data_IF_947507851131
#
_entry.id   IF_947507851131
#
_cell.length_a   1.000
_cell.length_b   1.000
_cell.length_c   1.000
_cell.angle_alpha   90.00
_cell.angle_beta   90.00
_cell.angle_gamma   90.00
#
_symmetry.space_group_name_H-M   'P 1'
#
loop_
_entity.id
_entity.type
_entity.pdbx_description
1 polymer ?
#
# COMPACT_ATOMS: atom_id res chain seq x y z
N UNK A 1 2.60 36.15 2.01
CA UNK A 1 3.49 35.40 2.88
C UNK A 1 2.72 33.79 1.53
N UNK A 2 3.64 33.16 1.31
CA UNK A 2 3.15 31.84 0.59
C UNK A 2 3.18 31.11 1.74
N UNK A 3 2.32 30.19 1.96
CA UNK A 3 2.76 29.37 3.27
C UNK A 3 3.32 28.32 2.80
N UNK A 4 4.30 28.05 4.01
CA UNK A 4 5.27 26.89 3.72
C UNK A 4 4.46 25.31 3.47
N UNK A 5 4.58 25.06 2.55
CA UNK A 5 3.67 23.70 2.31
C UNK A 5 5.13 22.28 2.55
N UNK A 6 6.25 22.73 2.91
CA UNK A 6 6.86 21.99 2.86
C UNK A 6 6.46 20.96 4.15
N UNK A 7 6.43 21.97 5.32
CA UNK A 7 5.59 21.67 6.53
C UNK A 7 4.41 20.33 6.37
N UNK A 8 3.42 20.68 6.27
CA UNK A 8 2.09 19.81 5.46
C UNK A 8 2.49 18.50 4.94
N UNK A 9 3.72 18.85 3.52
CA UNK A 9 4.16 17.58 2.73
C UNK A 9 5.15 16.71 3.64
N UNK A 10 5.60 16.89 4.58
CA UNK A 10 6.78 16.09 5.20
C UNK A 10 5.70 15.39 6.46
N UNK A 11 4.55 16.02 6.84
CA UNK A 11 3.93 15.47 7.85
C UNK A 11 3.28 14.14 6.80
N UNK A 12 3.06 14.49 5.65
CA UNK A 12 2.27 13.32 4.43
C UNK A 12 2.97 12.16 4.62
N UNK A 13 4.50 12.62 4.22
CA UNK A 13 5.62 11.26 4.20
C UNK A 13 6.04 11.16 5.06
N UNK A 14 6.02 11.50 6.71
CA UNK A 14 5.71 10.88 7.48
C UNK A 14 5.13 9.44 8.00
N UNK A 15 3.45 10.12 7.67
CA UNK A 15 2.37 9.13 7.79
C UNK A 15 2.51 7.81 6.71
N UNK A 16 2.74 7.98 5.66
CA UNK A 16 3.06 7.16 4.53
C UNK A 16 4.70 6.15 5.35
N UNK A 17 5.53 6.41 5.38
CA UNK A 17 6.87 6.15 6.20
C UNK A 17 5.94 5.51 7.62
N UNK A 18 5.15 6.12 8.23
CA UNK A 18 4.61 4.98 9.33
C UNK A 18 3.93 4.06 8.89
N UNK A 19 3.15 3.70 8.02
CA UNK A 19 2.29 3.27 7.52
C UNK A 19 3.37 2.03 7.04
N UNK A 20 4.21 1.93 6.29
CA UNK A 20 4.87 1.35 5.52
C UNK A 20 5.41 0.10 6.68
N UNK A 21 6.09 1.31 7.77
CA UNK A 21 6.86 0.69 8.89
C UNK A 21 5.62 -0.49 9.71
N UNK A 22 4.66 0.13 9.99
CA UNK A 22 3.61 -0.52 10.52
C UNK A 22 3.23 -1.83 9.87
N UNK A 23 3.18 -1.91 8.53
CA UNK A 23 2.77 -2.62 7.86
C UNK A 23 4.21 -4.12 7.36
N UNK A 24 4.98 -3.68 7.47
CA UNK A 24 6.28 -4.71 7.86
C UNK A 24 6.56 -5.22 9.05
N UNK A 25 6.38 -4.65 9.98
CA UNK A 25 5.88 -4.97 11.54
C UNK A 25 5.11 -6.38 11.73
N UNK A 26 3.45 -5.52 10.94
CA UNK A 26 2.60 -6.23 11.53
C UNK A 26 2.53 -8.06 10.50
N UNK A 27 3.31 -7.90 9.28
CA UNK A 27 3.90 -8.66 8.12
C UNK A 27 4.51 -9.86 9.38
N UNK A 28 6.10 -8.98 10.11
CA UNK A 28 6.55 -10.38 10.53
C UNK A 28 6.14 -10.08 12.12
N UNK A 29 5.20 -9.87 12.39
CA UNK A 29 4.79 -10.63 13.97
C UNK A 29 3.68 -11.39 13.29
N UNK A 30 2.81 -11.48 12.25
CA UNK A 30 1.71 -12.45 11.58
C UNK A 30 2.67 -13.62 11.09
N UNK A 31 3.62 -13.48 11.03
CA UNK A 31 4.26 -15.16 10.37
C UNK A 31 4.76 -15.24 11.34
N UNK A 32 5.81 -15.01 12.23
CA UNK A 32 6.80 -15.62 13.40
C UNK A 32 5.56 -16.08 14.42
N UNK A 33 4.19 -15.51 14.15
CA UNK A 33 3.00 -16.37 15.14
C UNK A 33 2.62 -17.67 14.67
N UNK A 34 2.39 -17.55 12.67
CA UNK A 34 1.89 -18.63 12.61
C UNK A 34 3.50 -19.86 12.68
N UNK A 35 4.84 -19.53 12.43
CA UNK A 35 5.50 -20.54 12.80
C UNK A 35 5.49 -21.07 13.68
N UNK A 36 5.64 -20.28 15.09
CA UNK A 36 5.79 -20.42 16.28
C UNK A 36 4.22 -21.70 16.77
N UNK A 37 3.25 -21.24 15.67
CA UNK A 37 2.05 -22.36 15.94
C UNK A 37 2.26 -23.64 15.42
N UNK A 38 3.17 -23.52 14.34
CA UNK A 38 3.27 -24.91 13.59
C UNK A 38 3.96 -25.48 13.76
N UNK A 39 5.09 -25.36 14.99
CA UNK A 39 6.20 -25.56 15.62
C UNK A 39 5.64 -26.16 16.95
N UNK A 40 4.28 -25.64 17.26
CA UNK A 40 4.29 -26.24 18.85
C UNK A 40 3.06 -27.43 18.47
N UNK A 41 2.56 -27.36 17.41
CA UNK A 41 1.31 -27.80 16.76
C UNK A 41 2.08 -30.08 16.63
N UNK A 42 3.40 -29.71 16.04
CA UNK A 42 4.08 -30.75 15.70
C UNK A 42 5.40 -30.75 16.59
N UNK A 43 5.23 -31.29 18.10
CA UNK A 43 5.93 -31.37 18.91
C UNK A 43 7.24 -33.07 18.70
N UNK A 44 8.19 -32.96 17.91
CA UNK A 44 8.85 -33.64 17.21
C UNK A 44 9.86 -33.24 16.31
N UNK A 45 11.15 -33.38 16.27
CA UNK A 45 11.83 -32.99 15.58
C UNK A 45 11.56 -33.76 13.91
N UNK A 46 10.60 -32.95 13.57
CA UNK A 46 10.59 -33.69 11.69
C UNK A 46 10.85 -32.84 11.25
N UNK A 47 11.79 -33.48 9.93
CA UNK A 47 13.07 -32.53 9.38
C UNK A 47 11.49 -31.71 7.80
N UNK A 48 11.00 -32.29 7.78
CA UNK A 48 9.41 -31.60 7.07
C UNK A 48 9.17 -30.38 8.07
N UNK A 49 8.74 -30.56 9.35
CA UNK A 49 8.54 -28.96 9.99
C UNK A 49 9.65 -27.42 9.64
N UNK A 50 10.72 -28.29 10.16
CA UNK A 50 11.89 -27.48 10.05
C UNK A 50 11.87 -26.75 8.50
N UNK A 51 11.56 -27.63 7.04
CA UNK A 51 11.77 -27.47 5.90
C UNK A 51 10.51 -26.26 5.48
N UNK A 52 9.13 -26.93 6.24
CA UNK A 52 7.92 -25.57 6.07
C UNK A 52 8.25 -24.62 6.87
N UNK A 53 8.99 -24.29 7.92
CA UNK A 53 9.31 -23.27 8.25
C UNK A 53 10.26 -21.97 7.69
N UNK A 54 11.30 -22.92 7.30
CA UNK A 54 11.91 -22.18 6.11
C UNK A 54 11.55 -21.71 4.89
N UNK A 55 10.72 -22.57 4.35
CA UNK A 55 9.98 -22.06 2.91
C UNK A 55 8.83 -20.62 3.53
N UNK A 56 8.31 -20.91 4.85
CA UNK A 56 7.59 -19.65 5.38
C UNK A 56 8.67 -18.17 5.33
N UNK A 57 9.66 -18.93 5.96
CA UNK A 57 10.38 -17.32 6.02
C UNK A 57 10.59 -17.09 5.20
N UNK A 58 11.24 -17.81 3.80
CA UNK A 58 11.84 -17.42 2.74
C UNK A 58 10.68 -16.58 1.68
N UNK A 59 9.54 -16.88 2.16
CA UNK A 59 8.19 -16.44 2.32
C UNK A 59 7.66 -15.02 2.00
N UNK A 60 7.76 -14.90 3.76
CA UNK A 60 7.97 -13.66 4.15
C UNK A 60 9.17 -12.27 3.59
N UNK A 61 10.05 -12.95 3.50
CA UNK A 61 11.27 -12.02 3.33
C UNK A 61 10.75 -11.52 1.71
N UNK A 62 10.26 -12.59 1.06
CA UNK A 62 10.23 -11.95 -0.91
C UNK A 62 8.76 -11.56 -0.68
N UNK A 63 7.74 -11.43 0.41
CA UNK A 63 6.69 -10.23 0.53
C UNK A 63 7.42 -8.87 0.99
N UNK A 64 8.18 -9.11 1.87
CA UNK A 64 8.66 -7.83 2.64
C UNK A 64 9.44 -7.19 1.79
N UNK A 65 10.23 -7.80 0.62
CA UNK A 65 10.91 -6.88 -0.47
C UNK A 65 10.28 -6.90 -1.29
N UNK A 66 9.00 -7.29 -2.29
CA UNK A 66 8.20 -6.83 -2.93
C UNK A 66 7.09 -5.63 -2.79
N UNK A 67 6.87 -5.71 -1.35
CA UNK A 67 6.09 -4.58 -0.52
C UNK A 67 7.29 -3.16 -0.67
N UNK A 68 8.06 -3.72 -0.05
CA UNK A 68 9.23 -2.38 -0.06
C UNK A 68 9.04 -1.72 -1.81
N UNK A 69 9.39 -2.48 -2.47
CA UNK A 69 9.34 -2.47 -4.09
C UNK A 69 8.00 -1.41 -4.29
N UNK A 70 6.78 -1.80 -4.01
CA UNK A 70 5.68 -1.24 -4.09
C UNK A 70 5.63 0.26 -3.14
N UNK A 71 5.81 0.74 -2.38
CA UNK A 71 6.34 1.65 -1.72
C UNK A 71 7.44 2.40 -1.97
N UNK A 72 8.35 2.04 -2.91
CA UNK A 72 9.09 3.22 -2.96
C UNK A 72 9.23 3.56 -4.61
N UNK A 73 7.75 2.72 -4.98
CA UNK A 73 7.24 3.06 -6.57
C UNK A 73 5.98 4.10 -6.32
N UNK A 74 5.33 4.07 -5.11
CA UNK A 74 4.71 5.21 -4.30
C UNK A 74 5.29 6.43 -4.09
N UNK A 75 6.35 6.44 -3.80
CA UNK A 75 6.72 7.45 -3.23
C UNK A 75 7.58 7.86 -4.18
N UNK A 76 7.98 7.70 -5.53
CA UNK A 76 8.45 8.18 -6.17
C UNK A 76 7.25 8.92 -7.37
N UNK A 77 6.27 8.12 -7.37
CA UNK A 77 5.10 8.95 -7.96
C UNK A 77 4.57 10.33 -7.13
N UNK A 78 4.68 10.30 -5.47
CA UNK A 78 4.41 11.27 -4.80
C UNK A 78 5.35 12.49 -5.15
N UNK A 79 6.56 12.20 -5.21
CA UNK A 79 7.50 12.71 -5.50
C UNK A 79 7.48 13.74 -6.76
N UNK A 80 6.96 13.30 -7.90
CA UNK A 80 6.56 13.44 -9.48
C UNK A 80 5.51 14.43 -9.23
N UNK A 81 4.26 14.32 -8.20
CA UNK A 81 3.09 14.56 -8.25
C UNK A 81 3.44 16.31 -7.40
N UNK A 82 4.39 15.98 -6.59
CA UNK A 82 5.21 17.58 -5.84
C UNK A 82 5.88 18.40 -6.69
N UNK A 83 6.12 17.67 -7.66
CA UNK A 83 6.86 18.19 -8.80
C UNK A 83 5.96 19.27 -9.38
N UNK A 84 4.84 18.21 -10.03
CA UNK A 84 4.19 18.75 -10.96
C UNK A 84 3.58 19.74 -10.50
N UNK A 85 2.82 19.70 -9.22
CA UNK A 85 1.97 20.46 -8.91
C UNK A 85 2.64 22.02 -8.82
N UNK A 86 3.65 21.73 -7.99
CA UNK A 86 5.10 22.97 -8.26
C UNK A 86 5.12 23.61 -9.25
N UNK A 87 5.61 22.85 -10.11
CA UNK A 87 5.81 22.93 -11.66
C UNK A 87 4.84 23.91 -12.29
N UNK A 88 3.74 23.21 -11.85
CA UNK A 88 2.45 23.95 -12.54
C UNK A 88 1.74 25.69 -11.67
N UNK A 89 2.29 25.39 -10.42
CA UNK A 89 1.62 26.74 -9.39
C UNK A 89 2.55 27.78 -10.36
N UNK A 90 4.41 27.32 -10.52
CA UNK A 90 5.02 27.98 -10.60
C UNK A 90 5.23 28.70 -12.05
N UNK A 91 4.76 27.89 -13.06
CA UNK A 91 4.93 28.04 -14.29
C UNK A 91 3.26 28.58 -14.84
N UNK A 92 2.33 28.03 -14.56
CA UNK A 92 1.00 28.48 -15.16
C UNK A 92 0.09 29.79 -14.06
N UNK A 93 0.29 29.52 -13.08
CA UNK A 93 0.24 30.91 -12.66
C UNK A 93 1.10 31.93 -12.39
N UNK A 94 2.10 31.87 -12.20
CA UNK A 94 2.85 33.14 -12.34
C UNK A 94 2.71 33.23 -13.88
N UNK A 95 2.48 32.62 -15.05
CA UNK A 95 2.31 33.39 -16.45
C UNK A 95 1.20 34.07 -16.62
N UNK A 96 0.31 33.66 -16.26
CA UNK A 96 -1.17 33.80 -16.31
C UNK A 96 -1.17 35.44 -15.79
N UNK A 97 -0.84 34.99 -14.13
CA UNK A 97 -0.81 36.75 -13.04
C UNK A 97 0.01 37.48 -14.21
N UNK A 98 1.33 37.32 -14.81
CA UNK A 98 2.20 38.04 -15.42
C UNK A 98 1.69 38.60 -16.46
N UNK A 99 1.38 37.70 -17.56
CA UNK A 99 0.51 38.43 -18.55
C UNK A 99 -0.67 39.23 -18.50
N UNK A 100 -1.99 39.13 -17.23
CA UNK A 100 -3.00 39.69 -17.23
C UNK A 100 -2.40 41.08 -16.59
N UNK A 101 -1.49 40.86 -15.56
CA UNK A 101 -0.88 41.99 -14.86
C UNK A 101 -0.21 42.78 -15.83
N UNK A 102 0.77 42.93 -16.95
CA UNK A 102 1.35 43.33 -18.00
C UNK A 102 0.24 43.96 -18.71
N UNK A 103 -0.68 43.35 -19.19
CA UNK A 103 -1.78 43.89 -20.19
C UNK A 103 -2.50 44.89 -19.43
N UNK A 104 -2.98 44.71 -17.97
CA UNK A 104 -4.13 45.78 -17.44
C UNK A 104 -2.71 46.71 -17.07
N UNK A 105 -1.40 46.64 -16.89
CA UNK A 105 -0.73 47.42 -16.31
C UNK A 105 -0.65 48.49 -17.26
N UNK A 106 -0.52 48.05 -18.43
CA UNK A 106 -0.21 48.36 -20.00
C UNK A 106 -1.29 49.82 -20.26
N UNK A 107 -2.69 49.55 -19.52
CA UNK A 107 -3.52 50.27 -19.84
C UNK A 107 -3.20 51.71 -18.45
N UNK A 108 -2.52 51.31 -17.48
CA UNK A 108 -2.85 52.61 -16.61
C UNK A 108 -0.86 53.62 -16.68
N UNK A 109 -1.56 54.81 -17.44
CA UNK A 109 -0.26 55.74 -17.13
C UNK A 109 -0.91 56.86 -16.29
N UNK A 110 0.41 57.39 -15.78
CA UNK A 110 0.18 58.99 -15.01
C UNK A 110 0.75 58.74 -13.59
N UNK A 111 0.32 59.39 -12.66
CA UNK A 111 0.79 59.61 -11.26
C UNK A 111 -0.30 58.68 -10.24
N UNK A 112 0.60 57.99 -9.86
CA UNK A 112 -0.49 56.69 -9.24
C UNK A 112 -0.76 55.28 -9.88
N UNK A 113 -0.07 55.16 -10.90
CA UNK A 113 -0.12 53.90 -11.72
C UNK A 113 0.40 52.81 -10.63
N UNK A 114 1.94 52.82 -10.22
CA UNK A 114 2.62 51.51 -9.40
C UNK A 114 1.90 51.28 -8.17
N UNK A 115 0.59 52.13 -7.76
CA UNK A 115 -0.34 51.50 -6.74
C UNK A 115 -1.63 51.25 -7.36
N UNK A 116 -1.76 51.38 -8.45
CA UNK A 116 -2.64 50.54 -9.00
C UNK A 116 -2.74 48.78 -9.52
N UNK A 117 -1.03 49.38 -10.19
CA UNK A 117 -0.30 48.00 -10.59
C UNK A 117 -0.56 47.09 -9.42
N UNK A 118 0.22 47.85 -8.41
CA UNK A 118 0.04 46.94 -7.19
C UNK A 118 -1.52 46.37 -6.50
N UNK A 119 -2.17 46.95 -6.67
CA UNK A 119 -3.51 46.43 -6.17
C UNK A 119 -3.88 45.36 -7.44
N UNK A 120 -3.76 45.32 -8.38
CA UNK A 120 -4.27 44.41 -9.53
C UNK A 120 -3.61 43.39 -9.22
N UNK A 121 -2.04 43.38 -9.26
CA UNK A 121 -1.21 42.20 -8.42
C UNK A 121 -2.14 41.38 -7.63
N UNK A 122 -2.00 42.59 -6.48
CA UNK A 122 -2.50 41.59 -5.04
C UNK A 122 -3.86 40.96 -5.36
N UNK A 123 -4.91 41.98 -6.45
CA UNK A 123 -6.19 40.56 -6.28
C UNK A 123 -6.40 39.91 -6.79
N UNK A 124 -5.19 40.01 -7.63
CA UNK A 124 -5.14 38.54 -9.26
C UNK A 124 -4.52 37.13 -8.14
N UNK A 125 -3.99 37.35 -7.16
CA UNK A 125 -2.89 36.33 -6.55
C UNK A 125 -4.09 36.21 -5.27
N UNK A 126 -4.72 36.62 -5.08
CA UNK A 126 -6.24 36.24 -4.27
C UNK A 126 -7.13 35.43 -5.26
N UNK A 127 -6.84 35.06 -5.90
CA UNK A 127 -8.28 34.33 -7.24
C UNK A 127 -8.54 32.69 -6.87
N UNK A 128 -9.47 32.41 -5.42
CA UNK A 128 -9.38 31.38 -4.77
C UNK A 128 -9.97 30.28 -5.34
N UNK A 129 -10.21 30.31 -6.72
CA UNK A 129 -10.76 29.33 -7.58
C UNK A 129 -9.90 28.84 -8.66
N UNK A 130 -8.42 29.04 -8.08
CA UNK A 130 -7.47 28.90 -8.98
C UNK A 130 -7.07 27.51 -7.80
N UNK A 131 -6.67 27.89 -6.86
CA UNK A 131 -6.12 27.55 -5.24
C UNK A 131 -6.94 26.50 -5.53
N UNK A 132 -8.42 26.09 -5.80
CA UNK A 132 -9.59 25.39 -5.32
C UNK A 132 -9.46 23.94 -6.71
N UNK A 133 -9.42 24.64 -7.63
CA UNK A 133 -9.03 23.73 -8.73
C UNK A 133 -7.73 22.43 -9.11
N UNK A 134 -6.84 23.60 -8.03
CA UNK A 134 -5.59 22.73 -7.43
C UNK A 134 -6.03 21.54 -6.73
N UNK A 135 -6.30 22.27 -5.35
CA UNK A 135 -6.37 21.05 -4.53
C UNK A 135 -7.22 19.93 -4.84
N UNK A 136 -8.29 20.34 -5.26
CA UNK A 136 -9.18 18.95 -6.17
C UNK A 136 -8.45 18.09 -7.51
N UNK A 137 -7.72 18.77 -7.90
CA UNK A 137 -6.34 17.94 -8.81
C UNK A 137 -5.49 17.06 -7.87
N UNK A 138 -4.84 17.71 -6.86
CA UNK A 138 -4.20 17.15 -6.15
C UNK A 138 -4.54 16.23 -5.30
N UNK A 139 -5.55 16.47 -4.60
CA UNK A 139 -6.16 15.44 -3.73
C UNK A 139 -6.82 14.06 -4.53
N UNK A 140 -7.64 14.24 -6.40
CA UNK A 140 -7.79 13.14 -7.03
C UNK A 140 -6.54 12.22 -7.30
N UNK A 141 -5.16 12.50 -7.40
CA UNK A 141 -3.99 11.56 -7.79
C UNK A 141 -3.45 11.62 -6.65
N UNK A 142 -3.41 11.90 -5.36
CA UNK A 142 -3.35 11.37 -4.75
C UNK A 142 -4.00 10.41 -3.83
N UNK A 143 -5.28 10.27 -4.18
CA UNK A 143 -6.59 9.26 -4.01
C UNK A 143 -6.06 8.26 -5.00
N UNK A 144 -5.98 8.56 -6.40
CA UNK A 144 -6.03 7.46 -7.01
C UNK A 144 -4.60 6.77 -6.95
N UNK A 145 -3.18 7.34 -6.32
CA UNK A 145 -2.25 6.54 -5.95
C UNK A 145 -2.43 6.02 -4.89
N UNK A 146 -2.95 6.31 -3.87
CA UNK A 146 -2.93 5.70 -2.77
C UNK A 146 -4.39 4.38 -2.72
N UNK A 147 -5.01 4.40 -3.54
CA UNK A 147 -6.24 3.32 -3.83
C UNK A 147 -5.29 2.41 -4.75
N UNK A 148 -4.22 2.64 -5.73
CA UNK A 148 -3.36 2.26 -6.04
C UNK A 148 -2.39 1.01 -5.12
N UNK A 149 -2.07 1.65 -4.40
CA UNK A 149 -0.80 1.45 -3.66
C UNK A 149 -1.67 0.30 -2.55
N UNK A 150 -2.50 0.38 -1.81
CA UNK A 150 -3.37 -0.35 -1.35
C UNK A 150 -4.00 -1.88 -1.98
N UNK A 151 -4.63 -1.49 -3.28
CA UNK A 151 -4.90 -2.76 -3.98
C UNK A 151 -3.66 -3.47 -4.30
N UNK A 152 -2.39 -2.95 -4.70
CA UNK A 152 -1.10 -3.44 -5.29
C UNK A 152 -0.87 -4.46 -3.62
N UNK A 153 -0.24 -3.86 -2.81
CA UNK A 153 -0.05 -4.61 -1.58
C UNK A 153 -1.21 -5.42 -0.93
N UNK A 154 -2.58 -5.63 -1.14
CA UNK A 154 -3.65 -6.61 -0.87
C UNK A 154 -3.38 -7.51 -2.07
N UNK A 155 -3.07 -7.50 -3.03
CA UNK A 155 -2.75 -8.61 -4.13
C UNK A 155 -1.66 -9.35 -4.22
N UNK A 156 -0.36 -8.49 -3.48
CA UNK A 156 0.76 -9.19 -3.27
C UNK A 156 0.42 -10.11 -2.11
N UNK A 157 -0.16 -9.73 -0.90
CA UNK A 157 -0.09 -10.00 0.36
C UNK A 157 -1.16 -11.89 0.14
N UNK A 158 -2.24 -11.54 -0.68
CA UNK A 158 -2.95 -12.21 -0.95
C UNK A 158 -2.42 -13.59 -2.24
N UNK A 159 -1.61 -12.94 -2.88
CA UNK A 159 -0.64 -13.81 -4.01
C UNK A 159 0.42 -14.88 -2.50
N UNK A 160 1.32 -14.53 -1.97
CA UNK A 160 1.73 -14.83 -0.90
C UNK A 160 1.38 -15.62 -0.21
N UNK A 161 -0.10 -15.57 0.42
CA UNK A 161 -0.69 -16.56 1.59
C UNK A 161 -1.07 -17.57 0.51
N UNK A 162 -1.58 -17.33 -0.47
CA UNK A 162 -1.94 -18.34 -1.47
C UNK A 162 -1.00 -19.52 -1.98
N UNK A 163 0.19 -18.86 -1.98
CA UNK A 163 1.30 -20.25 -2.47
C UNK A 163 1.40 -20.64 -1.05
N UNK A 164 1.43 -20.03 0.02
CA UNK A 164 1.65 -20.80 1.50
C UNK A 164 0.60 -21.52 1.89
N UNK A 165 -0.65 -21.96 1.54
CA UNK A 165 -1.51 -22.05 2.14
C UNK A 165 -1.36 -23.48 0.78
N UNK A 166 -0.96 -23.22 -0.46
CA UNK A 166 -0.96 -24.36 -1.14
C UNK A 166 0.57 -25.09 -0.73
N UNK A 167 1.72 -24.27 -0.32
CA UNK A 167 2.49 -25.90 0.30
C UNK A 167 2.00 -26.31 1.87
N UNK A 168 1.47 -25.76 2.29
CA UNK A 168 0.73 -26.41 3.54
C UNK A 168 0.23 -27.52 3.24
N UNK A 169 -1.34 -27.34 2.30
CA UNK A 169 -1.80 -28.36 1.25
C UNK A 169 -1.27 -29.21 0.54
N UNK A 170 -0.03 -29.36 0.45
CA UNK A 170 1.14 -30.13 -0.05
C UNK A 170 1.49 -31.41 0.80
N UNK A 171 1.87 -30.57 1.71
CA UNK A 171 2.40 -31.18 3.03
C UNK A 171 1.74 -32.02 3.95
N UNK A 172 0.07 -31.61 3.87
CA UNK A 172 -1.56 -32.17 4.38
C UNK A 172 -1.54 -33.63 3.70
N UNK A 173 -1.51 -33.52 2.50
CA UNK A 173 -1.92 -34.41 1.04
C UNK A 173 -0.79 -35.69 1.43
N UNK A 174 0.61 -35.15 1.48
CA UNK A 174 1.81 -36.39 1.79
C UNK A 174 1.62 -37.05 2.66
N UNK A 175 1.32 -36.05 4.03
CA UNK A 175 1.10 -36.56 5.18
C UNK A 175 0.13 -37.72 5.30
N UNK A 176 -1.16 -37.35 4.77
CA UNK A 176 -2.55 -38.03 4.70
C UNK A 176 -1.84 -39.82 3.93
N UNK A 177 -1.17 -39.33 3.07
CA UNK A 177 -0.72 -40.51 1.91
C UNK A 177 0.29 -41.23 2.73
N UNK A 178 1.17 -40.73 3.65
CA UNK A 178 2.07 -41.87 4.35
C UNK A 178 1.25 -42.86 5.32
N UNK A 179 0.55 -41.42 6.19
CA UNK A 179 -0.39 -42.08 7.27
C UNK A 179 -1.14 -43.13 6.70
N UNK A 180 -1.98 -43.05 5.58
CA UNK A 180 -2.72 -44.14 4.53
C UNK A 180 -1.84 -45.60 4.55
N UNK A 181 -0.35 -45.11 4.11
CA UNK A 181 0.68 -46.35 4.12
C UNK A 181 0.75 -47.44 4.88
N UNK A 182 1.15 -47.03 6.59
CA UNK A 182 1.56 -47.22 7.72
C UNK A 182 0.30 -47.77 8.15
N UNK A 183 -0.69 -47.49 8.12
CA UNK A 183 -2.04 -48.11 9.09
C UNK A 183 -3.87 -48.53 7.84
N UNK A 184 -3.62 -48.92 6.88
CA UNK A 184 -4.41 -49.45 6.21
C UNK A 184 -5.96 -50.05 6.94
N UNK A 185 -5.66 -50.32 8.11
CA UNK A 185 -6.80 -50.87 8.96
C UNK A 185 -7.30 -49.82 10.17
N UNK A 186 -6.63 -48.53 10.41
CA UNK A 186 -6.79 -47.17 10.98
C UNK A 186 -8.24 -46.63 10.19
N UNK A 187 -7.89 -46.32 8.65
CA UNK A 187 -8.34 -45.91 7.55
C UNK A 187 -9.89 -46.69 7.34
N UNK A 188 -10.01 -48.06 6.81
CA UNK A 188 -10.97 -49.13 7.26
C UNK A 188 -11.81 -48.77 8.58
N UNK A 189 -11.35 -48.57 9.71
CA UNK A 189 -11.90 -48.56 11.05
C UNK A 189 -12.95 -46.62 11.13
N UNK A 190 -11.41 -46.26 10.46
CA UNK A 190 -12.09 -44.46 10.45
C UNK A 190 -13.53 -44.15 9.57
N UNK A 191 -13.39 -44.84 8.17
CA UNK A 191 -14.14 -44.65 7.27
C UNK A 191 -15.32 -45.45 7.46
N UNK A 192 -15.47 -46.93 8.42
CA UNK A 192 -16.44 -47.39 8.93
C UNK A 192 -17.40 -46.46 9.74
N UNK A 193 -16.82 -45.66 10.65
CA UNK A 193 -17.15 -45.02 11.90
C UNK A 193 -17.85 -43.76 11.45
N UNK A 194 -17.22 -42.96 10.33
CA UNK A 194 -17.78 -41.95 9.43
C UNK A 194 -19.01 -42.59 8.61
N UNK A 195 -19.14 -43.70 8.18
CA UNK A 195 -20.31 -44.40 7.54
C UNK A 195 -21.44 -44.52 8.49
N UNK A 196 -20.97 -45.29 9.51
CA UNK A 196 -21.62 -45.22 10.46
C UNK A 196 -22.68 -44.29 11.26
N UNK A 197 -21.84 -43.45 11.28
CA UNK A 197 -22.44 -41.47 11.87
C UNK A 197 -23.13 -40.98 10.41
N UNK A 198 -22.13 -41.11 9.19
CA UNK A 198 -23.61 -40.61 8.44
C UNK A 198 -24.98 -41.38 8.38
N UNK A 199 -25.09 -42.51 8.37
CA UNK A 199 -26.31 -43.68 8.24
C UNK A 199 -27.15 -43.00 9.30
N UNK A 200 -26.73 -42.82 10.73
CA UNK A 200 -27.10 -42.53 11.62
C UNK A 200 -27.81 -41.13 11.30
N UNK A 201 -27.02 -39.84 10.51
CA UNK A 201 -27.19 -38.75 10.98
C UNK A 201 -28.41 -38.62 9.79
N UNK A 202 -28.34 -40.00 8.80
CA UNK A 202 -29.64 -39.33 7.51
C UNK A 202 -28.84 -38.67 6.12
N UNK A 203 -27.67 -38.59 6.11
CA UNK A 203 -26.77 -38.06 5.09
C UNK A 203 -26.29 -39.42 4.42
#
# INVERSE_FOLDING_TARGET
MAADFESPWNDLLSDIRGHQVHFKQGTVACWDEAIADLESEWPGSNDQVEEISRAMDVRKYLLLDSAEDIYDYFNDCLSDLRIDTLTWLSGSMITRIMSRVCREALEHHGPGSNKRQQGVVKGTFANEATFESMTRHLRRCFKDLAEGLQQELGDLVSTHLGAMRATLDIVREVNAAEESGRDPEFLQRVAGEVASIRSLMGI
#
